data_IF_219181094736
#
_entry.id   IF_219181094736
#
_cell.length_a   1.000
_cell.length_b   1.000
_cell.length_c   1.000
_cell.angle_alpha   90.00
_cell.angle_beta   90.00
_cell.angle_gamma   90.00
#
_symmetry.space_group_name_H-M   'P 1'
#
loop_
_entity.id
_entity.type
_entity.pdbx_description
1 polymer ?
#
# COMPACT_ATOMS: atom_id res chain seq x y z
N UNK A 1 6.72 3.28 -8.97
CA UNK A 1 5.63 2.21 -8.37
C UNK A 1 6.43 1.36 -7.68
N UNK A 2 5.59 0.86 -6.23
CA UNK A 2 5.77 -0.25 -5.67
C UNK A 2 4.80 -1.68 -5.30
N UNK A 3 5.43 -2.62 -5.97
CA UNK A 3 4.62 -3.95 -5.64
C UNK A 3 5.40 -4.57 -4.86
N UNK A 4 4.28 -5.07 -3.60
CA UNK A 4 4.78 -6.22 -2.71
C UNK A 4 4.59 -7.34 -2.97
N UNK A 5 5.40 -8.49 -2.26
CA UNK A 5 5.33 -9.25 -2.80
C UNK A 5 4.36 -10.21 -2.68
N UNK A 6 3.76 -11.39 -3.01
CA UNK A 6 2.46 -12.25 -2.48
C UNK A 6 2.85 -12.96 -1.33
N UNK A 7 4.27 -12.91 -0.74
CA UNK A 7 4.73 -13.04 0.33
C UNK A 7 3.93 -12.97 1.74
N UNK A 8 3.90 -11.31 1.57
CA UNK A 8 3.39 -10.60 2.50
C UNK A 8 2.10 -10.18 3.08
N UNK A 9 1.97 -10.50 4.28
CA UNK A 9 0.56 -10.90 4.94
C UNK A 9 0.00 -10.01 5.52
N UNK A 10 1.16 -8.73 5.88
CA UNK A 10 0.42 -7.59 6.62
C UNK A 10 1.18 -6.49 6.24
N UNK A 11 0.73 -5.32 6.42
CA UNK A 11 1.21 -3.38 6.22
C UNK A 11 1.55 -3.30 7.77
N UNK A 12 2.48 -3.18 8.18
CA UNK A 12 2.35 -2.46 9.35
C UNK A 12 1.62 -0.61 9.65
N UNK A 13 1.33 -0.06 10.39
CA UNK A 13 0.99 1.68 10.76
C UNK A 13 2.34 1.97 10.11
N UNK A 14 2.11 2.96 9.51
CA UNK A 14 3.13 4.44 9.16
C UNK A 14 3.91 3.36 8.01
N UNK A 15 3.46 2.15 7.31
CA UNK A 15 4.89 1.19 6.22
C UNK A 15 5.01 2.32 5.57
N UNK A 16 4.44 3.00 4.72
CA UNK A 16 5.14 3.83 3.74
C UNK A 16 4.79 5.37 4.19
N UNK A 17 4.69 5.88 5.46
CA UNK A 17 4.62 7.06 5.72
C UNK A 17 5.45 8.08 5.20
N UNK A 18 5.41 9.31 4.93
CA UNK A 18 6.32 10.34 4.28
C UNK A 18 7.36 9.82 3.13
N UNK A 19 6.38 9.01 2.04
CA UNK A 19 7.63 8.06 1.14
C UNK A 19 6.94 9.33 0.01
N UNK A 20 7.46 10.50 -0.24
CA UNK A 20 7.30 11.39 -1.02
C UNK A 20 6.86 11.38 -2.62
N UNK A 21 7.82 10.03 -3.06
CA UNK A 21 8.15 9.74 -4.22
C UNK A 21 7.27 8.56 -4.68
N UNK A 22 6.47 8.15 -3.80
CA UNK A 22 5.54 7.00 -3.96
C UNK A 22 4.48 7.76 -5.16
N UNK A 23 4.62 7.14 -6.17
CA UNK A 23 3.55 7.26 -7.17
C UNK A 23 2.33 6.16 -7.29
N UNK A 24 2.74 5.29 -6.80
CA UNK A 24 2.07 3.94 -6.99
C UNK A 24 1.90 3.05 -6.39
N UNK A 25 1.13 2.46 -6.01
CA UNK A 25 1.60 1.04 -4.87
C UNK A 25 0.39 -0.05 -5.58
N UNK A 26 0.85 -1.69 -5.69
CA UNK A 26 -0.14 -2.76 -5.75
C UNK A 26 0.65 -3.41 -4.45
N UNK A 27 -0.81 -3.71 -3.78
CA UNK A 27 -1.15 -4.07 -2.28
C UNK A 27 -1.80 -6.01 -2.59
N UNK A 28 -1.06 -6.82 -2.74
CA UNK A 28 -1.49 -8.11 -3.39
C UNK A 28 -2.62 -8.87 -2.14
N UNK A 29 -3.19 -9.65 -3.17
CA UNK A 29 -4.49 -10.43 -2.06
C UNK A 29 -4.14 -11.43 -0.85
N UNK A 30 -3.05 -11.44 -0.50
CA UNK A 30 -2.17 -12.24 0.04
C UNK A 30 -2.04 -11.03 1.34
N UNK A 31 -2.29 -9.65 1.20
CA UNK A 31 -2.40 -8.90 2.78
C UNK A 31 -3.87 -9.10 3.14
N UNK A 32 -3.84 -9.23 4.71
CA UNK A 32 -5.09 -9.67 5.34
C UNK A 32 -5.11 -8.84 6.26
N UNK A 33 -3.84 -7.77 6.71
CA UNK A 33 -4.07 -6.73 7.68
C UNK A 33 -2.98 -5.44 6.47
N UNK A 34 -3.93 -4.79 6.74
CA UNK A 34 -3.31 -2.90 6.49
C UNK A 34 -3.61 -1.66 8.25
N UNK A 35 -2.41 -1.75 8.58
CA UNK A 35 -2.42 -0.67 9.59
C UNK A 35 -2.90 0.88 9.17
N UNK A 36 -3.21 1.09 10.11
CA UNK A 36 -3.44 2.79 10.34
C UNK A 36 -2.67 3.72 9.63
N UNK A 37 -2.59 4.72 8.78
CA UNK A 37 -1.83 5.69 8.65
C UNK A 37 -0.71 5.15 7.51
N UNK A 38 -0.83 3.95 7.02
CA UNK A 38 -0.24 3.58 6.07
C UNK A 38 1.07 4.56 5.08
N UNK A 39 0.08 5.27 4.09
CA UNK A 39 0.18 6.11 3.21
C UNK A 39 0.40 7.50 3.72
N UNK A 40 0.54 7.76 5.03
CA UNK A 40 0.47 9.19 5.56
C UNK A 40 1.88 10.11 5.12
N UNK A 41 1.22 11.69 5.05
CA UNK A 41 2.08 11.92 4.06
C UNK A 41 2.48 12.06 2.61
N UNK A 42 2.00 10.72 1.82
CA UNK A 42 2.57 10.34 0.21
C UNK A 42 2.33 11.83 -0.80
N UNK A 43 2.64 12.70 -0.86
CA UNK A 43 2.06 13.79 -1.36
C UNK A 43 2.26 13.36 -3.15
N UNK A 44 3.48 12.46 -3.32
CA UNK A 44 3.07 12.16 -4.83
C UNK A 44 1.74 10.71 -5.36
N UNK A 45 1.12 9.83 -4.27
CA UNK A 45 0.85 9.18 -4.22
C UNK A 45 -0.88 9.16 -5.19
N UNK A 46 -0.77 8.47 -5.99
CA UNK A 46 -1.47 8.92 -7.47
C UNK A 46 -2.80 7.35 -7.48
N UNK A 47 -2.06 6.37 -6.79
CA UNK A 47 -3.06 4.92 -6.74
C UNK A 47 -2.67 3.99 -6.27
N UNK A 48 -3.33 3.52 -5.97
CA UNK A 48 -3.38 2.29 -4.94
C UNK A 48 -4.19 1.03 -5.30
N UNK A 49 -3.19 -0.02 -5.98
CA UNK A 49 -4.19 -1.15 -6.44
C UNK A 49 -4.76 -2.01 -5.52
N UNK A 50 -5.62 -2.76 -5.40
CA UNK A 50 -6.02 -3.90 -4.32
C UNK A 50 -6.68 -4.64 -5.25
N UNK A 51 -6.14 -5.84 -5.69
CA UNK A 51 -6.61 -6.95 -6.08
C UNK A 51 -8.13 -7.59 -5.51
N UNK A 52 -9.60 -7.53 -5.79
CA UNK A 52 -11.04 -8.17 -5.40
C UNK A 52 -11.68 -6.97 -4.74
N UNK A 53 -11.57 -5.96 -4.64
CA UNK A 53 -12.15 -4.81 -4.43
C UNK A 53 -12.88 -3.83 -5.53
N UNK A 54 -13.37 -5.16 -6.55
CA UNK A 54 -14.11 -4.89 -7.43
C UNK A 54 -15.76 -5.46 -7.56
N UNK A 55 -16.46 -5.27 -6.95
CA UNK A 55 -17.87 -5.45 -6.78
C UNK A 55 -18.71 -4.35 -6.36
#
# INVERSE_FOLDING_TARGET
>A
MVHLPASVNAIGKNAFKDCLSLSRVYIPSSVANIGTSVFKECTSLKSVTIPGSLS
#
